data_IF_052511070111
#
_entry.id   IF_052511070111
#
_cell.length_a   1.000
_cell.length_b   1.000
_cell.length_c   1.000
_cell.angle_alpha   90.00
_cell.angle_beta   90.00
_cell.angle_gamma   90.00
#
_symmetry.space_group_name_H-M   'P 1'
#
loop_
_entity.id
_entity.type
_entity.pdbx_description
1 polymer ?
#
# COMPACT_ATOMS: atom_id res chain seq x y z
N UNK A 1 -17.16 -9.71 -4.63
CA UNK A 1 -18.32 -10.80 -4.32
C UNK A 1 -19.08 -11.52 -5.00
N UNK A 2 -18.67 -12.12 -6.32
CA UNK A 2 -19.00 -12.98 -7.26
C UNK A 2 -17.71 -13.75 -7.02
N UNK A 3 -16.59 -13.44 -7.32
CA UNK A 3 -15.35 -14.45 -7.50
C UNK A 3 -15.27 -15.17 -5.62
N UNK A 4 -15.69 -14.46 -4.88
CA UNK A 4 -16.23 -15.05 -3.65
C UNK A 4 -17.24 -16.13 -3.06
N UNK A 5 -18.47 -15.56 -3.87
CA UNK A 5 -19.63 -16.29 -3.58
C UNK A 5 -19.27 -18.01 -4.95
N UNK A 6 -18.45 -17.77 -6.11
CA UNK A 6 -18.23 -18.82 -7.18
C UNK A 6 -17.52 -19.73 -6.41
N UNK A 7 -16.95 -19.56 -5.29
CA UNK A 7 -15.53 -20.27 -4.46
C UNK A 7 -15.64 -21.31 -3.54
N UNK A 8 -16.63 -20.26 -2.64
CA UNK A 8 -16.62 -20.49 -1.68
C UNK A 8 -18.41 -20.48 -0.95
N UNK A 9 -19.33 -20.43 -2.25
CA UNK A 9 -20.88 -19.97 -1.58
C UNK A 9 -21.46 -18.70 -0.76
N UNK A 10 -22.02 -18.59 -0.33
CA UNK A 10 -22.91 -17.81 0.30
C UNK A 10 -21.83 -18.01 1.64
N UNK A 11 -21.79 -18.90 2.31
CA UNK A 11 -20.91 -19.14 3.82
C UNK A 11 -19.25 -18.25 3.56
N UNK A 12 -18.91 -18.51 2.36
CA UNK A 12 -17.12 -17.44 2.29
C UNK A 12 -17.63 -16.15 2.68
N UNK A 13 -18.87 -15.55 2.87
CA UNK A 13 -18.65 -14.35 3.01
C UNK A 13 -19.30 -13.80 4.77
N UNK A 14 -19.02 -14.74 5.29
CA UNK A 14 -19.77 -14.81 6.77
C UNK A 14 -18.47 -14.66 7.38
N UNK A 15 -17.82 -13.63 8.24
CA UNK A 15 -16.79 -13.95 9.09
C UNK A 15 -16.97 -14.27 10.39
N UNK A 16 -16.29 -15.10 11.21
CA UNK A 16 -16.00 -15.24 12.52
C UNK A 16 -15.65 -14.02 12.96
N UNK A 17 -15.01 -13.41 12.85
CA UNK A 17 -14.13 -11.98 13.38
C UNK A 17 -14.59 -11.00 12.99
N UNK A 18 -15.84 -10.35 13.03
CA UNK A 18 -16.42 -8.85 12.91
C UNK A 18 -15.32 -7.90 13.17
N UNK A 19 -15.38 -8.33 14.31
CA UNK A 19 -14.60 -6.38 15.24
C UNK A 19 -13.13 -6.43 14.36
N UNK A 20 -12.49 -7.80 14.31
CA UNK A 20 -11.24 -7.11 13.45
C UNK A 20 -11.57 -7.17 11.81
N UNK A 21 -12.24 -7.24 10.95
CA UNK A 21 -12.20 -6.86 9.42
C UNK A 21 -13.05 -5.31 9.98
N UNK A 22 -13.81 -4.97 11.41
CA UNK A 22 -13.88 -3.62 11.92
C UNK A 22 -12.52 -2.85 11.32
N UNK A 23 -11.95 -3.58 12.17
CA UNK A 23 -10.35 -2.15 12.25
C UNK A 23 -9.52 -2.30 11.35
N UNK A 24 -9.50 -3.34 10.79
CA UNK A 24 -8.83 -3.35 9.43
C UNK A 24 -9.48 -2.23 8.52
N UNK A 25 -10.71 -1.85 8.39
CA UNK A 25 -11.71 -1.08 7.75
C UNK A 25 -11.25 0.02 8.40
N UNK A 26 -11.68 0.24 9.64
CA UNK A 26 -10.90 1.94 10.05
C UNK A 26 -9.28 2.04 9.81
N UNK A 27 -8.41 0.92 9.72
CA UNK A 27 -7.03 1.27 8.97
C UNK A 27 -7.02 2.03 7.82
N UNK A 28 -7.82 1.42 7.37
CA UNK A 28 -8.32 1.20 5.47
C UNK A 28 -8.65 2.79 5.38
N UNK A 29 -9.40 3.14 5.58
CA UNK A 29 -10.15 4.34 5.62
C UNK A 29 -9.05 5.32 6.35
N UNK A 30 -8.48 5.40 7.17
CA UNK A 30 -8.24 6.01 7.67
C UNK A 30 -6.88 6.57 7.22
N UNK A 31 -5.87 5.99 6.77
CA UNK A 31 -4.87 5.64 5.54
C UNK A 31 -5.09 6.23 4.67
N UNK A 32 -6.39 5.99 3.98
CA UNK A 32 -6.95 6.88 2.54
C UNK A 32 -6.96 8.47 3.03
N UNK A 33 -8.13 8.36 3.84
CA UNK A 33 -8.41 9.94 4.31
C UNK A 33 -7.25 10.95 4.73
N UNK A 34 -6.57 10.55 5.53
CA UNK A 34 -4.99 11.23 6.07
C UNK A 34 -4.34 11.09 4.88
N UNK A 35 -4.13 10.14 3.96
CA UNK A 35 -3.14 10.41 2.56
C UNK A 35 -3.94 11.61 2.17
N UNK A 36 -5.17 11.49 1.12
CA UNK A 36 -6.06 12.75 0.78
C UNK A 36 -5.67 14.10 1.14
N UNK A 37 -6.05 13.95 2.43
CA UNK A 37 -5.79 15.21 3.25
C UNK A 37 -4.49 15.81 3.05
N UNK A 38 -3.54 14.85 3.19
CA UNK A 38 -1.55 15.22 3.17
C UNK A 38 -1.92 15.84 2.17
N UNK A 39 -2.31 15.64 0.70
CA UNK A 39 -1.95 15.82 -0.39
C UNK A 39 -2.29 17.29 -0.84
N UNK A 40 -4.23 17.63 0.15
CA UNK A 40 -4.72 18.56 -0.25
C UNK A 40 -4.03 20.18 0.34
N UNK A 41 -2.88 19.59 0.88
CA UNK A 41 -2.29 20.31 2.15
C UNK A 41 -0.39 21.02 1.84
N UNK A 42 -0.21 19.78 1.10
CA UNK A 42 1.44 20.31 0.82
C UNK A 42 1.61 19.29 -0.46
N UNK A 43 2.62 20.01 -1.36
CA UNK A 43 3.32 18.86 -2.61
C UNK A 43 2.65 17.28 -2.65
N UNK A 44 2.69 16.79 -3.79
CA UNK A 44 2.46 15.57 -3.77
C UNK A 44 3.43 14.59 -3.53
N UNK A 45 4.51 14.88 -4.22
CA UNK A 45 6.18 14.74 -3.93
C UNK A 45 6.55 14.54 -2.39
N UNK A 46 6.21 15.52 -1.73
CA UNK A 46 6.70 15.68 -0.23
C UNK A 46 5.59 14.41 0.61
N UNK A 47 4.50 14.13 0.13
CA UNK A 47 3.27 13.59 0.54
C UNK A 47 3.66 12.41 0.41
N UNK A 48 4.25 11.88 -0.84
CA UNK A 48 4.68 9.90 -1.53
C UNK A 48 5.71 9.84 -0.36
N UNK A 49 6.79 11.18 -0.34
CA UNK A 49 7.76 10.92 0.39
C UNK A 49 7.71 10.35 2.16
N UNK A 50 6.84 11.00 3.02
CA UNK A 50 6.16 10.74 4.01
C UNK A 50 5.60 9.35 3.63
N UNK A 51 4.76 9.01 3.18
CA UNK A 51 3.97 7.83 2.85
C UNK A 51 5.01 6.38 2.69
N UNK A 52 6.19 6.88 1.74
CA UNK A 52 7.00 5.83 1.57
C UNK A 52 7.70 5.41 2.32
N UNK A 53 7.48 6.31 4.19
CA UNK A 53 8.08 5.75 5.39
C UNK A 53 7.38 4.17 5.77
N UNK A 54 6.12 4.25 5.10
CA UNK A 54 5.35 2.85 5.36
C UNK A 54 6.32 1.30 5.66
N UNK A 55 6.85 1.33 5.09
CA UNK A 55 7.87 0.04 4.91
C UNK A 55 8.65 -0.53 6.15
N UNK A 56 9.28 0.81 6.69
CA UNK A 56 9.97 1.04 7.51
C UNK A 56 9.18 0.91 9.08
N UNK A 57 8.41 1.58 9.15
CA UNK A 57 7.42 2.00 10.55
C UNK A 57 6.55 0.17 10.36
N UNK A 58 6.26 -0.73 9.18
CA UNK A 58 5.46 -2.10 8.94
C UNK A 58 6.33 -2.60 9.79
N UNK A 59 7.96 -2.68 9.41
CA UNK A 59 8.85 -3.51 9.35
C UNK A 59 9.24 -3.64 11.13
N UNK A 60 9.26 -2.27 11.80
CA UNK A 60 9.23 -2.13 13.54
C UNK A 60 8.35 -2.71 13.76
N UNK A 61 6.86 -2.37 13.87
CA UNK A 61 5.67 -2.63 14.15
C UNK A 61 5.40 -4.67 13.68
N UNK A 62 5.92 -4.89 13.21
CA UNK A 62 5.75 -6.50 12.59
C UNK A 62 6.47 -7.80 14.04
N UNK A 63 7.82 -6.81 14.20
CA UNK A 63 8.40 -7.52 15.62
C UNK A 63 7.44 -7.52 16.80
N UNK A 64 6.78 -6.37 17.12
CA UNK A 64 6.31 -6.07 18.35
C UNK A 64 5.13 -6.33 17.93
N UNK A 65 3.94 -6.64 17.09
CA UNK A 65 2.91 -6.81 17.00
C UNK A 65 3.08 -8.66 16.93
N UNK A 66 3.43 -8.92 15.69
CA UNK A 66 3.52 -10.46 15.25
C UNK A 66 4.76 -11.38 15.49
N UNK A 67 5.38 -10.60 16.55
CA UNK A 67 6.39 -11.48 17.07
C UNK A 67 7.18 -11.95 15.43
N UNK A 68 7.40 -11.03 14.11
CA UNK A 68 7.95 -11.02 12.74
C UNK A 68 8.89 -10.31 13.00
N UNK A 69 9.72 -10.30 13.25
CA UNK A 69 10.89 -9.84 13.96
C UNK A 69 12.04 -9.11 12.72
N UNK A 70 11.97 -8.88 11.44
CA UNK A 70 13.12 -8.70 11.10
C UNK A 70 14.79 -8.16 11.56
N UNK A 71 15.84 -9.44 11.08
CA UNK A 71 16.59 -9.19 11.23
C UNK A 71 17.73 -7.90 11.00
N UNK A 72 19.41 -7.80 11.80
CA UNK A 72 19.29 -6.29 11.73
C UNK A 72 19.67 -6.10 9.86
N UNK A 73 20.37 -7.00 9.13
CA UNK A 73 20.73 -6.82 7.90
C UNK A 73 19.10 -6.52 6.89
N UNK A 74 18.13 -7.20 7.33
CA UNK A 74 16.63 -6.73 6.85
C UNK A 74 16.58 -5.09 6.78
N UNK A 75 16.44 -4.70 8.18
CA UNK A 75 16.26 -2.96 8.96
C UNK A 75 17.03 -2.36 7.53
N UNK A 76 18.07 -2.60 8.12
CA UNK A 76 19.82 -2.11 7.10
C UNK A 76 18.84 -1.82 5.26
N UNK A 77 18.41 -3.08 4.27
CA UNK A 77 17.75 -2.96 3.67
C UNK A 77 16.60 -2.65 3.28
N UNK A 78 16.00 -1.80 4.07
CA UNK A 78 14.53 -1.25 3.74
C UNK A 78 15.08 -0.01 4.34
N UNK A 79 16.04 0.42 5.13
CA UNK A 79 16.17 1.38 4.92
C UNK A 79 17.02 1.83 3.85
N UNK A 80 18.11 1.54 3.37
CA UNK A 80 18.68 1.75 1.91
C UNK A 80 17.44 1.61 1.00
N UNK A 81 16.19 0.71 0.69
CA UNK A 81 15.23 1.21 -0.18
C UNK A 81 14.65 2.10 0.26
N UNK A 82 14.31 2.26 1.14
CA UNK A 82 13.81 4.17 1.35
C UNK A 82 14.77 5.19 1.33
N UNK A 83 15.73 4.96 1.23
CA UNK A 83 16.98 5.86 0.65
C UNK A 83 17.04 6.13 -0.87
N UNK A 84 16.87 4.95 -1.91
CA UNK A 84 16.84 4.42 -2.91
C UNK A 84 15.40 5.82 -3.13
N UNK A 85 14.43 5.15 -2.50
CA UNK A 85 12.79 5.98 -3.10
C UNK A 85 12.72 7.64 -2.71
N UNK A 86 13.62 8.35 -1.80
CA UNK A 86 13.89 9.49 -1.56
C UNK A 86 15.14 10.09 -3.15
N UNK A 87 16.03 9.14 -3.47
CA UNK A 87 16.40 9.56 -4.45
C UNK A 87 15.81 9.74 -5.67
N UNK A 88 14.82 8.77 -5.97
CA UNK A 88 14.06 9.10 -7.11
C UNK A 88 12.49 10.63 -6.95
N UNK A 89 12.16 10.25 -5.78
CA UNK A 89 11.16 11.24 -5.66
C UNK A 89 11.89 12.77 -5.32
N UNK A 90 13.00 13.16 -4.72
CA UNK A 90 13.57 14.52 -4.45
C UNK A 90 12.54 15.06 -3.86
N UNK A 91 11.98 15.04 -2.93
CA UNK A 91 11.64 15.78 -1.87
C UNK A 91 11.68 17.22 -1.76
N UNK A 92 10.93 18.17 -2.22
CA UNK A 92 11.54 19.57 -2.28
C UNK A 92 11.67 20.12 -0.74
N UNK A 93 10.87 19.64 0.05
CA UNK A 93 11.09 20.40 1.88
C UNK A 93 11.06 21.69 2.01
N UNK A 94 10.16 22.42 0.99
CA UNK A 94 9.97 23.86 0.53
C UNK A 94 8.97 23.66 1.07
N UNK A 95 8.20 24.89 1.88
CA UNK A 95 6.88 25.19 2.19
C UNK A 95 6.31 23.68 3.08
N UNK A 96 6.81 23.23 3.89
CA UNK A 96 6.42 22.09 4.64
C UNK A 96 5.15 22.28 5.63
N UNK A 97 3.51 21.98 5.00
CA UNK A 97 2.61 22.00 6.04
C UNK A 97 2.60 21.12 7.45
N UNK A 98 3.09 21.32 8.25
CA UNK A 98 3.56 20.44 9.86
C UNK A 98 2.04 19.56 9.74
N UNK A 99 1.12 20.11 9.69
CA UNK A 99 -0.15 19.61 9.69
C UNK A 99 -0.85 18.59 8.81
N UNK A 100 -0.17 18.83 6.97
CA UNK A 100 -0.10 17.90 6.12
C UNK A 100 0.61 16.97 6.58
N UNK A 101 1.96 17.45 6.63
CA UNK A 101 3.32 16.47 6.92
C UNK A 101 2.69 15.20 8.23
N UNK A 102 1.87 15.20 9.09
CA UNK A 102 1.63 15.29 10.56
C UNK A 102 0.11 14.15 10.15
N UNK A 103 -0.64 14.20 8.96
CA UNK A 103 -1.46 13.48 8.70
C UNK A 103 -1.10 12.73 7.32
N UNK A 104 0.36 12.96 6.65
CA UNK A 104 0.87 11.74 6.09
C UNK A 104 1.72 10.66 6.84
N UNK A 105 1.79 11.06 7.97
CA UNK A 105 2.73 10.49 8.81
C UNK A 105 1.19 9.17 9.77
N UNK A 106 0.31 9.86 9.83
CA UNK A 106 -1.09 9.49 10.59
C UNK A 106 -1.47 8.19 9.61
N UNK A 107 -1.49 8.79 8.27
CA UNK A 107 -1.88 7.92 7.09
C UNK A 107 -1.12 7.00 7.29
N UNK A 108 0.65 7.04 6.85
CA UNK A 108 1.87 5.81 7.01
C UNK A 108 1.59 4.67 8.03
N UNK A 109 1.36 5.60 9.30
CA UNK A 109 1.13 3.97 10.42
C UNK A 109 -0.22 3.52 10.41
N UNK A 110 -1.53 4.47 9.71
CA UNK A 110 -2.55 3.39 9.73
C UNK A 110 -2.77 2.15 8.57
N UNK A 111 -1.56 3.12 7.65
CA UNK A 111 -1.60 1.94 6.83
C UNK A 111 -0.65 0.96 6.68
N UNK A 112 0.58 0.60 7.73
CA UNK A 112 0.81 -0.68 8.17
C UNK A 112 0.04 -1.46 10.09
N UNK A 113 -1.18 -0.53 10.31
CA UNK A 113 -1.94 -1.01 11.04
C UNK A 113 -2.55 -1.86 9.93
N UNK A 114 -3.27 -1.49 8.60
CA UNK A 114 -3.44 -2.14 8.02
C UNK A 114 -3.31 -3.38 7.49
N UNK A 115 -1.55 -3.13 7.09
CA UNK A 115 -0.56 -4.57 6.59
C UNK A 115 -0.70 -5.83 7.89
N UNK A 116 -0.65 -5.01 8.92
CA UNK A 116 -0.33 -6.05 9.89
C UNK A 116 -1.50 -6.90 10.29
N UNK A 117 -2.68 -6.37 10.16
CA UNK A 117 -4.48 -6.97 10.89
C UNK A 117 -4.48 -8.15 9.42
N UNK A 118 -4.27 -7.53 7.89
CA UNK A 118 -4.18 -8.44 6.70
C UNK A 118 -3.43 -9.72 7.38
N UNK A 119 -2.19 -9.45 7.76
CA UNK A 119 -1.62 -10.76 7.86
C UNK A 119 -1.95 -11.13 8.85
N UNK A 120 -2.79 -11.08 9.97
CA UNK A 120 -3.48 -11.20 11.21
C UNK A 120 -4.56 -12.20 10.84
N UNK A 121 -5.42 -12.22 10.15
CA UNK A 121 -6.22 -12.21 9.34
C UNK A 121 -6.38 -13.37 8.71
N UNK A 122 -5.29 -13.48 7.69
CA UNK A 122 -4.83 -14.40 6.74
C UNK A 122 -4.83 -15.64 7.13
N UNK A 123 -4.68 -15.82 8.36
CA UNK A 123 -4.60 -17.31 8.95
C UNK A 123 -5.82 -17.88 9.00
N UNK A 124 -6.95 -17.24 9.30
CA UNK A 124 -8.47 -17.26 9.25
C UNK A 124 -9.08 -17.06 8.20
N UNK A 125 -9.21 -16.33 7.72
CA UNK A 125 -9.85 -15.43 6.09
C UNK A 125 -9.68 -15.49 4.83
N UNK A 126 -10.25 -15.69 4.35
CA UNK A 126 -10.19 -15.80 2.88
C UNK A 126 -9.84 -14.34 2.49
N UNK A 127 -8.73 -14.06 1.09
CA UNK A 127 -8.52 -12.98 0.96
C UNK A 127 -9.41 -12.41 0.20
N UNK A 128 -10.54 -13.21 -0.54
CA UNK A 128 -11.03 -12.54 -1.45
C UNK A 128 -12.54 -11.54 -0.26
N UNK A 129 -12.53 -12.34 1.06
CA UNK A 129 -13.24 -11.22 2.47
C UNK A 129 -12.70 -9.83 2.88
N UNK A 130 -11.39 -10.44 2.77
CA UNK A 130 -11.16 -9.13 3.23
C UNK A 130 -10.92 -8.42 1.95
N UNK A 131 -10.75 -8.46 1.03
CA UNK A 131 -11.17 -7.68 -0.32
C UNK A 131 -12.26 -6.74 -0.49
N UNK A 132 -13.35 -7.61 0.30
CA UNK A 132 -15.28 -7.28 -0.29
C UNK A 132 -15.27 -6.05 1.07
N UNK A 133 -14.71 -6.97 2.19
CA UNK A 133 -14.80 -5.69 3.29
C UNK A 133 -14.21 -4.56 3.25
N UNK A 134 -12.97 -4.36 2.81
CA UNK A 134 -12.14 -3.28 2.55
C UNK A 134 -13.26 -2.53 1.24
N UNK A 135 -12.79 -3.09 0.45
CA UNK A 135 -14.15 -2.21 -1.02
C UNK A 135 -15.57 -1.70 -0.44
N UNK A 136 -15.99 -2.39 0.16
CA UNK A 136 -17.23 -2.19 1.00
C UNK A 136 -17.23 -1.06 1.91
N UNK A 137 -15.97 -0.82 2.64
CA UNK A 137 -15.77 0.61 3.90
C UNK A 137 -15.78 1.77 3.05
N UNK A 138 -14.97 1.57 1.99
CA UNK A 138 -14.65 2.47 0.77
C UNK A 138 -16.19 2.87 0.29
N UNK A 139 -16.37 2.08 0.04
CA UNK A 139 -17.50 2.61 -1.04
C UNK A 139 -18.63 3.39 0.06
N UNK A 140 -18.92 2.66 1.10
CA UNK A 140 -19.86 3.32 2.26
C UNK A 140 -19.40 4.86 2.23
N UNK A 141 -17.96 5.33 2.56
CA UNK A 141 -17.81 6.07 2.58
C UNK A 141 -18.32 7.51 1.60
N UNK A 142 -17.59 7.07 0.15
CA UNK A 142 -17.99 7.40 -1.13
C UNK A 142 -19.31 7.13 -1.57
N UNK A 143 -19.99 6.95 -0.93
CA UNK A 143 -21.81 7.42 -1.46
C UNK A 143 -21.94 8.46 0.07
N UNK A 144 -21.93 8.29 1.09
CA UNK A 144 -22.06 9.52 1.62
C UNK A 144 -21.54 10.83 1.43
N UNK A 145 -20.50 11.10 0.70
CA UNK A 145 -19.88 11.83 -0.13
C UNK A 145 -20.63 12.22 -1.41
N UNK A 146 -20.95 11.64 -2.20
CA UNK A 146 -21.30 11.49 -3.40
C UNK A 146 -22.71 12.51 -3.68
N UNK A 147 -23.63 12.75 -3.16
CA UNK A 147 -24.70 13.38 -3.60
C UNK A 147 -24.28 14.81 -3.17
N UNK A 148 -23.15 15.00 -2.79
CA UNK A 148 -22.55 16.87 -2.51
C UNK A 148 -21.68 16.87 -3.73
N UNK A 149 -20.98 16.06 -4.47
CA UNK A 149 -19.96 16.08 -4.98
C UNK A 149 -19.94 15.60 -6.94
N UNK A 150 -21.06 14.52 -6.88
CA UNK A 150 -21.47 13.87 -8.03
C UNK A 150 -21.09 14.50 -9.10
N UNK A 151 -20.19 14.07 -10.09
CA UNK A 151 -19.96 14.43 -11.74
C UNK A 151 -20.22 13.36 -12.41
N UNK A 152 -21.40 13.42 -12.78
CA UNK A 152 -21.44 11.94 -14.00
C UNK A 152 -20.62 11.52 -14.92
N UNK A 153 -19.99 10.64 -14.88
CA UNK A 153 -18.50 9.96 -15.84
C UNK A 153 -19.12 9.85 -17.21
N UNK A 154 -18.72 10.44 -18.23
CA UNK A 154 -19.04 10.01 -19.80
C UNK A 154 -18.69 8.58 -20.10
N UNK A 155 -18.92 7.96 -21.32
CA UNK A 155 -18.74 6.52 -21.42
C UNK A 155 -17.45 5.99 -20.84
N UNK A 156 -16.44 7.19 -22.02
CA UNK A 156 -14.86 6.83 -21.78
C UNK A 156 -14.40 6.44 -20.67
N UNK A 157 -14.53 7.77 -19.60
CA UNK A 157 -14.01 8.03 -18.28
C UNK A 157 -14.94 6.85 -17.62
N UNK A 158 -16.25 6.32 -17.76
CA UNK A 158 -16.58 4.94 -17.23
C UNK A 158 -15.78 3.79 -17.69
N UNK A 159 -15.31 3.67 -18.81
CA UNK A 159 -14.58 2.27 -19.28
C UNK A 159 -13.23 2.67 -18.63
N UNK A 160 -12.59 3.59 -19.03
CA UNK A 160 -11.34 3.70 -18.08
C UNK A 160 -11.06 3.87 -16.52
N UNK A 161 -12.35 3.80 -15.70
CA UNK A 161 -12.52 3.47 -14.41
C UNK A 161 -12.60 2.14 -14.20
N UNK A 162 -13.42 1.55 -15.38
CA UNK A 162 -13.83 -0.35 -14.93
C UNK A 162 -12.58 -0.65 -15.16
N UNK A 163 -11.65 -0.34 -16.76
CA UNK A 163 -10.47 -1.03 -16.31
C UNK A 163 -9.58 -1.09 -15.43
N UNK A 164 -9.35 0.24 -14.60
CA UNK A 164 -8.39 0.49 -13.69
C UNK A 164 -8.87 -0.13 -12.21
N UNK A 165 -10.06 -0.42 -11.97
CA UNK A 165 -10.72 -0.80 -11.30
C UNK A 165 -10.50 -2.30 -10.80
N UNK A 166 -10.40 -2.94 -12.24
CA UNK A 166 -10.11 -4.00 -12.36
C UNK A 166 -8.15 -4.90 -11.96
N UNK A 167 -7.66 -3.39 -12.55
CA UNK A 167 -5.92 -4.06 -12.38
C UNK A 167 -6.06 -3.67 -10.88
N UNK A 168 -6.58 -2.46 -10.03
CA UNK A 168 -6.49 -2.34 -8.99
C UNK A 168 -6.76 -3.78 -7.84
N UNK A 169 -7.80 -3.72 -8.03
CA UNK A 169 -8.36 -5.41 -7.39
C UNK A 169 -7.29 -6.34 -7.73
N UNK A 170 -7.18 -6.62 -9.16
CA UNK A 170 -5.83 -7.84 -8.91
C UNK A 170 -4.83 -6.97 -8.03
N UNK A 171 -4.11 -6.35 -8.35
CA UNK A 171 -3.05 -5.89 -7.37
C UNK A 171 -3.32 -6.43 -5.88
N UNK A 172 -4.53 -6.06 -5.45
CA UNK A 172 -4.88 -5.79 -4.17
C UNK A 172 -4.95 -7.45 -3.45
N UNK A 173 -5.73 -8.43 -4.67
CA UNK A 173 -5.52 -9.45 -3.95
C UNK A 173 -4.14 -10.03 -4.70
N UNK A 174 -3.32 -9.97 -5.24
CA UNK A 174 -2.38 -10.19 -5.12
C UNK A 174 -1.16 -9.58 -3.60
N UNK A 175 -1.28 -8.33 -3.28
CA UNK A 175 -0.87 -7.75 -2.22
C UNK A 175 -1.09 -8.26 -1.00
N UNK A 176 -2.10 -8.82 -0.96
CA UNK A 176 -3.42 -9.68 0.05
C UNK A 176 -2.91 -10.89 0.78
N UNK A 177 -2.81 -11.88 -0.66
CA UNK A 177 -2.03 -13.29 -0.36
C UNK A 177 -0.34 -12.70 -0.01
N UNK A 178 0.25 -12.03 -0.81
CA UNK A 178 1.77 -11.87 -0.22
C UNK A 178 1.48 -11.55 1.52
N UNK A 179 1.10 -11.21 1.53
CA UNK A 179 0.59 -11.02 3.31
C UNK A 179 0.25 -12.49 4.24
N UNK A 180 -0.30 -13.16 3.32
CA UNK A 180 -0.51 -14.58 3.33
C UNK A 180 0.69 -15.21 4.15
N UNK A 181 1.79 -15.78 2.73
CA UNK A 181 2.74 -16.50 2.46
C UNK A 181 3.73 -16.06 2.61
N UNK A 182 4.17 -14.51 3.12
CA UNK A 182 5.61 -13.56 3.63
C UNK A 182 5.14 -13.56 4.45
N UNK A 183 6.42 -12.60 5.40
CA UNK A 183 6.52 -12.06 6.28
C UNK A 183 5.93 -10.69 6.37
N UNK A 184 5.43 -9.68 7.08
CA UNK A 184 4.92 -8.36 6.31
C UNK A 184 6.11 -7.10 6.14
N UNK A 185 7.09 -7.64 6.99
CA UNK A 185 8.47 -6.66 6.45
C UNK A 185 8.58 -6.77 5.36
N UNK A 186 8.68 -8.11 4.67
CA UNK A 186 9.13 -8.55 3.27
C UNK A 186 8.13 -7.93 2.18
N UNK A 187 6.59 -8.76 2.29
CA UNK A 187 5.95 -7.47 1.43
C UNK A 187 5.99 -6.05 1.20
N UNK A 188 6.29 -5.43 2.45
CA UNK A 188 6.34 -4.19 2.51
C UNK A 188 7.53 -3.14 1.80
N UNK A 189 8.81 -4.02 2.35
CA UNK A 189 9.90 -3.85 1.60
C UNK A 189 9.82 -3.93 -0.34
N UNK A 190 8.56 -5.18 -1.10
CA UNK A 190 9.13 -5.21 -2.45
C UNK A 190 7.83 -3.86 -2.81
N UNK A 191 7.27 -3.07 -1.99
CA UNK A 191 6.26 -2.36 -2.77
C UNK A 191 7.10 -1.02 -3.00
N UNK A 192 8.53 -0.73 -2.49
CA UNK A 192 9.33 0.24 -3.09
C UNK A 192 9.63 0.18 -4.46
N UNK A 193 9.18 -1.27 -4.98
CA UNK A 193 9.61 -1.30 -6.00
C UNK A 193 8.38 -0.53 -7.14
N UNK A 194 7.15 -0.31 -6.70
CA UNK A 194 6.10 0.52 -7.25
C UNK A 194 6.86 1.46 -7.92
N UNK A 195 8.02 2.24 -7.29
CA UNK A 195 8.56 3.35 -8.45
C UNK A 195 9.15 3.00 -9.09
N UNK A 196 10.10 1.81 -9.05
CA UNK A 196 10.52 1.17 -10.74
C UNK A 196 9.73 0.82 -11.61
N UNK A 197 8.52 0.40 -11.00
CA UNK A 197 7.51 0.46 -12.51
C UNK A 197 6.78 1.27 -12.54
N UNK A 198 6.56 2.59 -12.13
CA UNK A 198 6.17 3.49 -12.45
C UNK A 198 7.07 4.10 -13.41
N UNK A 199 8.36 4.63 -13.19
CA UNK A 199 9.28 4.71 -14.07
C UNK A 199 9.56 4.24 -15.18
N UNK A 200 9.24 2.46 -15.32
CA UNK A 200 9.20 1.77 -16.35
C UNK A 200 8.07 2.15 -17.39
N UNK A 201 6.50 2.28 -16.65
CA UNK A 201 5.46 2.63 -17.64
C UNK A 201 5.58 3.85 -17.93
N UNK A 202 6.13 5.02 -17.23
CA UNK A 202 6.72 6.35 -18.22
C UNK A 202 7.05 6.31 -19.35
N UNK A 203 8.35 5.62 -19.05
CA UNK A 203 8.94 5.05 -20.33
C UNK A 203 8.42 4.79 -21.63
N UNK A 204 7.67 3.31 -21.51
CA UNK A 204 7.17 2.48 -22.50
C UNK A 204 6.23 3.02 -23.04
N UNK A 205 5.21 3.88 -21.94
CA UNK A 205 3.52 4.29 -22.54
C UNK A 205 3.86 6.00 -23.27
N UNK A 206 4.22 6.80 -22.19
CA UNK A 206 4.50 8.17 -22.39
C UNK A 206 6.07 8.61 -23.23
N UNK A 207 7.01 7.69 -23.39
CA UNK A 207 8.30 8.17 -24.00
C UNK A 207 8.57 9.01 -22.90
N UNK A 208 8.54 8.85 -21.59
CA UNK A 208 9.35 9.86 -20.49
C UNK A 208 10.58 9.50 -20.31
N UNK A 209 12.28 9.90 -20.46
CA UNK A 209 13.16 9.47 -20.59
C UNK A 209 13.36 9.49 -18.67
N UNK A 210 13.86 8.40 -17.91
CA UNK A 210 14.15 8.23 -17.02
C UNK A 210 15.36 9.66 -16.46
N UNK A 211 15.29 10.63 -15.78
CA UNK A 211 16.75 11.23 -15.36
C UNK A 211 17.67 9.99 -14.41
N UNK A 212 18.53 10.59 -14.79
CA UNK A 212 19.85 9.79 -13.91
C UNK A 212 19.68 9.50 -12.30
N UNK A 213 19.18 10.81 -11.80
CA UNK A 213 18.65 10.20 -10.52
C UNK A 213 17.56 9.25 -10.34
N UNK A 214 16.92 8.63 -11.17
CA UNK A 214 15.47 8.21 -11.02
C UNK A 214 16.48 6.37 -11.50
N UNK A 215 17.20 6.43 -12.36
CA UNK A 215 17.83 5.08 -12.51
C UNK A 215 18.88 4.52 -11.23
N UNK A 216 19.53 5.77 -10.62
CA UNK A 216 20.48 5.13 -9.69
C UNK A 216 19.55 4.93 -8.63
N UNK A 217 18.78 5.78 -8.00
CA UNK A 217 17.59 5.30 -7.34
C UNK A 217 16.65 3.82 -7.13
N UNK A 218 16.00 3.87 -8.38
CA UNK A 218 15.15 2.25 -8.74
C UNK A 218 16.64 1.49 -8.97
N UNK A 219 17.82 1.15 -9.11
CA UNK A 219 19.30 0.32 -9.09
C UNK A 219 19.08 -0.19 -7.49
N UNK A 220 19.02 1.05 -6.08
CA UNK A 220 19.22 0.86 -5.01
C UNK A 220 18.00 0.27 -4.89
N UNK A 221 16.74 0.54 -4.69
CA UNK A 221 15.26 -0.35 -4.67
C UNK A 221 15.38 -1.26 -4.56
N UNK A 222 16.11 -1.96 -6.10
CA UNK A 222 16.19 -3.21 -6.76
C UNK A 222 17.07 -4.09 -5.75
N UNK A 223 18.15 -3.51 -5.28
CA UNK A 223 19.03 -4.16 -4.81
C UNK A 223 19.03 -4.24 -3.42
N UNK A 224 17.98 -3.48 -2.27
CA UNK A 224 17.69 -3.30 -1.14
C UNK A 224 16.40 -4.55 -1.54
N UNK A 225 15.54 -4.87 -2.00
CA UNK A 225 14.25 -5.87 -2.14
C UNK A 225 15.19 -7.25 -2.10
N UNK A 226 15.87 -7.59 -3.26
CA UNK A 226 17.08 -8.60 -3.52
C UNK A 226 17.57 -8.91 -2.11
N UNK A 227 18.14 -7.65 -1.01
CA UNK A 227 19.27 -7.78 0.00
C UNK A 227 17.70 -8.41 1.16
N UNK A 228 17.04 -7.66 1.11
CA UNK A 228 15.86 -8.88 2.35
C UNK A 228 15.06 -9.62 1.76
N UNK A 229 14.67 -10.37 0.61
CA UNK A 229 15.15 -11.76 0.09
C UNK A 229 15.94 -12.68 0.08
N UNK A 230 16.99 -12.48 -0.05
CA UNK A 230 18.56 -13.18 0.05
C UNK A 230 18.28 -13.41 1.82
N UNK A 231 18.08 -12.44 2.74
CA UNK A 231 18.33 -12.61 4.32
C UNK A 231 17.22 -13.50 4.38
N UNK A 232 15.99 -13.10 4.34
CA UNK A 232 14.96 -13.77 4.40
C UNK A 232 15.20 -15.16 3.94
N UNK A 233 15.62 -15.98 2.87
CA UNK A 233 15.90 -17.54 2.79
C UNK A 233 17.06 -17.91 3.71
N UNK A 234 18.08 -17.03 3.77
CA UNK A 234 19.13 -17.51 4.71
C UNK A 234 18.55 -18.14 6.07
N UNK A 235 17.98 -17.48 6.55
CA UNK A 235 17.02 -17.59 7.68
C UNK A 235 16.00 -19.19 8.07
N UNK A 236 15.20 -19.29 6.94
CA UNK A 236 15.02 -20.84 7.19
C UNK A 236 15.52 -21.95 6.89
#
# INVERSE_FOLDING_TARGET
ALICVSRWGAVGLVTQKPGAHLLRALFNLTAFLSYYYAITRMPLVDAISIASAYPIILAVLSGMVLSEAPNGRQILAVIAGFIGVLFIIQPTGADVDWIGAGAALFGCVSFAGLGLYTRHLSKTESSELMLLTGALSILIVSLIRAPWNWITPDLNNLLLMLGLSVVALLGQYAITNGFRYAPVYLVGALEYTTLVWAALWGFLFFMEIPATHVLIGAGVVVLSGLAVVLAERQRQ
#
